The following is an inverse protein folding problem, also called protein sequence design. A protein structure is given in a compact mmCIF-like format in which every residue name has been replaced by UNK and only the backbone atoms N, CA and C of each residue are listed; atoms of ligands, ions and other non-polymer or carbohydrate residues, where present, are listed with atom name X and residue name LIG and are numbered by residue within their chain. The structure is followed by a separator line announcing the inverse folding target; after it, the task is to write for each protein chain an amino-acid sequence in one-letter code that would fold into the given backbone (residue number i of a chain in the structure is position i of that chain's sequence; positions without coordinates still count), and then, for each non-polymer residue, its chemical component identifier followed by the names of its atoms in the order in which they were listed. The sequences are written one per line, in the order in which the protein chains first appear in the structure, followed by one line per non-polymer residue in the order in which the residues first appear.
data_IF_261012091911
#
_entry.id   IF_261012091911
#
_cell.length_a   1.000
_cell.length_b   1.000
_cell.length_c   1.000
_cell.angle_alpha   90.00
_cell.angle_beta   90.00
_cell.angle_gamma   90.00
#
_symmetry.space_group_name_H-M   'P 1'
#
loop_
_entity.id
_entity.type
_entity.pdbx_description
1 polymer ?
#
# COMPACT_ATOMS: atom_id res chain seq x y z
N UNK A 1 10.83 -11.52 -0.26
CA UNK A 1 10.27 -12.35 0.03
C UNK A 1 9.44 -12.85 -1.67
N UNK A 2 8.71 -13.96 -1.75
CA UNK A 2 8.28 -14.05 -3.31
C UNK A 2 6.60 -13.69 -3.00
N UNK A 3 5.88 -13.02 -4.37
CA UNK A 3 4.19 -12.67 -4.18
C UNK A 3 3.59 -13.21 -3.34
N UNK A 4 3.18 -14.56 -3.57
CA UNK A 4 2.46 -15.45 -2.83
C UNK A 4 3.16 -15.46 -1.39
N UNK A 5 3.64 -16.01 -0.69
CA UNK A 5 4.57 -15.51 0.58
C UNK A 5 3.84 -13.84 1.12
N UNK A 6 4.40 -13.19 0.57
CA UNK A 6 4.38 -11.61 0.94
C UNK A 6 2.49 -11.37 0.82
N UNK A 7 1.66 -12.21 0.24
CA UNK A 7 -0.02 -11.98 0.37
C UNK A 7 -0.19 -12.65 1.45
N UNK A 8 0.22 -13.88 1.43
CA UNK A 8 -0.06 -14.85 2.80
C UNK A 8 -0.15 -14.45 4.38
N UNK A 9 1.25 -13.60 4.09
CA UNK A 9 1.76 -13.03 5.63
C UNK A 9 0.69 -11.57 5.88
N UNK A 10 0.08 -10.67 4.81
CA UNK A 10 0.06 -9.55 4.81
C UNK A 10 -1.37 -10.04 4.83
N UNK A 11 -2.43 -11.14 4.84
CA UNK A 11 -3.36 -11.47 4.96
C UNK A 11 -3.59 -11.69 6.30
N UNK A 12 -2.33 -12.15 6.92
CA UNK A 12 -2.61 -12.72 8.55
C UNK A 12 -2.44 -11.47 9.02
N UNK A 13 -1.86 -10.72 8.60
CA UNK A 13 -1.59 -9.75 9.67
C UNK A 13 -2.89 -8.55 9.72
N UNK A 14 -3.93 -8.17 7.95
CA UNK A 14 -4.61 -7.65 8.09
C UNK A 14 -6.37 -8.66 8.97
N UNK A 15 -5.99 -9.91 8.84
CA UNK A 15 -7.19 -10.76 9.73
C UNK A 15 -7.10 -10.18 10.91
N UNK A 16 -6.07 -9.30 11.58
CA UNK A 16 -6.15 -9.12 13.13
C UNK A 16 -6.81 -7.57 13.18
N UNK A 17 -7.17 -6.80 12.40
CA UNK A 17 -7.87 -6.05 12.12
C UNK A 17 -9.28 -5.98 11.74
N UNK A 18 -9.93 -5.97 12.38
CA UNK A 18 -11.39 -6.11 12.40
C UNK A 18 -12.38 -4.86 12.25
N UNK A 19 -13.40 -4.79 11.93
CA UNK A 19 -14.46 -3.71 11.73
C UNK A 19 -14.49 -3.67 13.54
N UNK A 20 -14.86 -4.44 14.19
CA UNK A 20 -14.80 -4.62 15.61
C UNK A 20 -14.38 -4.40 16.33
N UNK A 21 -12.79 -4.53 15.94
CA UNK A 21 -11.77 -4.19 17.04
C UNK A 21 -11.32 -2.37 17.09
N UNK A 22 -12.44 -1.47 16.44
CA UNK A 22 -12.60 0.12 15.90
C UNK A 22 -13.44 1.14 16.16
N UNK A 23 -14.54 -0.03 16.38
CA UNK A 23 -16.21 0.14 16.78
C UNK A 23 -16.02 1.10 17.91
N UNK A 24 -17.27 1.99 17.86
CA UNK A 24 -17.57 2.87 19.25
C UNK A 24 -19.31 2.84 19.64
N UNK A 25 -19.33 2.77 20.87
CA UNK A 25 -20.87 2.75 20.58
C UNK A 25 -21.35 4.24 20.68
N UNK A 26 -22.04 4.48 19.81
CA UNK A 26 -22.42 5.24 19.53
C UNK A 26 -24.15 5.23 18.29
N UNK A 27 -25.24 6.48 18.59
CA UNK A 27 -26.06 6.59 17.31
C UNK A 27 -25.49 7.59 16.35
N UNK A 28 -25.51 7.34 15.14
CA UNK A 28 -24.83 8.26 14.00
C UNK A 28 -26.29 8.58 13.15
N UNK A 29 -26.69 10.01 12.71
CA UNK A 29 -27.53 10.90 11.72
C UNK A 29 -27.21 10.60 10.28
N UNK A 30 -25.92 9.89 10.14
CA UNK A 30 -25.34 10.29 8.78
C UNK A 30 -25.64 8.59 7.90
N UNK A 31 -25.15 9.06 6.78
CA UNK A 31 -25.03 7.90 6.08
C UNK A 31 -24.11 6.40 6.29
N UNK A 32 -24.76 6.02 6.68
CA UNK A 32 -23.68 4.40 7.39
C UNK A 32 -23.85 3.34 6.02
N UNK A 33 -22.61 2.90 5.90
CA UNK A 33 -22.92 1.47 5.39
C UNK A 33 -22.89 0.35 6.28
N UNK A 34 -24.02 -0.20 6.09
CA UNK A 34 -24.20 -1.42 6.90
C UNK A 34 -22.95 -2.67 6.18
N UNK A 35 -21.96 -3.38 7.43
CA UNK A 35 -21.13 -4.25 7.12
C UNK A 35 -20.87 -5.38 8.41
N UNK A 36 -20.36 -6.75 8.24
CA UNK A 36 -20.15 -7.45 9.05
C UNK A 36 -18.93 -7.04 10.07
N UNK A 37 -19.49 -6.91 11.51
CA UNK A 37 -17.91 -6.78 12.39
C UNK A 37 -17.05 -7.50 12.42
N UNK A 38 -16.85 -8.69 11.51
CA UNK A 38 -15.77 -9.71 11.41
C UNK A 38 -14.87 -9.21 10.33
N UNK A 39 -15.42 -8.18 9.58
CA UNK A 39 -14.70 -8.06 7.82
C UNK A 39 -13.19 -7.05 8.10
N UNK A 40 -12.86 -7.23 7.23
CA UNK A 40 -11.76 -7.10 7.69
C UNK A 40 -11.33 -5.36 6.92
N UNK A 41 -10.35 -4.15 7.90
CA UNK A 41 -10.63 -3.45 7.26
C UNK A 41 -9.82 -2.98 6.07
N UNK A 42 -8.72 -3.95 5.36
CA UNK A 42 -8.45 -3.89 4.32
C UNK A 42 -9.11 -4.08 3.37
N UNK A 43 -10.26 -4.70 3.33
CA UNK A 43 -11.00 -5.04 2.41
C UNK A 43 -12.16 -4.13 2.13
N UNK A 44 -12.50 -3.42 3.78
CA UNK A 44 -13.72 -2.38 3.67
C UNK A 44 -13.34 -0.99 3.14
N UNK A 45 -12.16 -1.28 2.87
CA UNK A 45 -11.22 0.54 1.94
C UNK A 45 -12.11 0.63 0.96
N UNK A 46 -12.17 -0.56 0.09
CA UNK A 46 -12.80 -0.08 -1.42
C UNK A 46 -14.21 0.11 -1.30
N UNK A 47 -14.87 0.06 0.11
CA UNK A 47 -15.89 0.24 -0.27
C UNK A 47 -16.75 1.45 0.27
N UNK A 48 -15.56 2.01 1.62
CA UNK A 48 -16.07 3.16 1.94
C UNK A 48 -16.35 4.88 1.96
N UNK A 49 -15.93 4.74 0.49
CA UNK A 49 -15.98 6.33 -0.46
C UNK A 49 -17.13 6.42 -0.33
N UNK A 50 -17.49 7.94 -0.11
CA UNK A 50 -18.69 8.57 -0.10
C UNK A 50 -19.67 8.24 1.49
N UNK A 51 -19.34 8.16 2.37
CA UNK A 51 -19.93 7.27 3.29
C UNK A 51 -19.46 8.48 4.76
N UNK A 52 -19.91 8.34 6.12
CA UNK A 52 -19.78 9.11 7.01
C UNK A 52 -19.13 8.31 7.98
N UNK A 53 -19.63 6.93 8.26
CA UNK A 53 -19.20 5.38 8.56
C UNK A 53 -20.02 4.43 8.36
N UNK A 54 -19.62 3.61 9.30
CA UNK A 54 -20.06 2.16 9.27
C UNK A 54 -20.63 1.61 10.41
N UNK A 55 -22.02 1.36 10.40
CA UNK A 55 -22.55 0.56 11.09
C UNK A 55 -22.55 -0.93 11.05
N UNK A 56 -21.94 -1.55 12.13
CA UNK A 56 -21.81 -3.19 12.50
C UNK A 56 -23.26 -3.96 13.54
N UNK A 57 -24.23 -2.83 13.40
CA UNK A 57 -24.97 -3.72 14.39
C UNK A 57 -24.97 -3.18 15.93
N UNK A 58 -25.69 -3.49 16.72
CA UNK A 58 -25.35 -3.71 18.00
C UNK A 58 -25.72 -1.80 18.85
N UNK A 59 -25.76 -1.02 17.82
CA UNK A 59 -25.61 0.32 18.31
C UNK A 59 -24.05 0.84 18.45
N UNK A 60 -23.23 -0.11 17.90
CA UNK A 60 -21.88 0.48 17.46
C UNK A 60 -21.76 0.83 15.80
N UNK A 61 -20.57 1.97 15.95
CA UNK A 61 -20.29 2.31 14.44
C UNK A 61 -18.40 2.81 14.56
N UNK A 62 -18.32 2.63 13.06
CA UNK A 62 -16.83 3.04 12.99
C UNK A 62 -16.89 4.30 12.36
N UNK A 63 -16.16 5.30 12.68
CA UNK A 63 -16.37 6.52 11.77
C UNK A 63 -15.25 6.31 10.49
N UNK A 64 -15.57 7.02 10.11
CA UNK A 64 -14.11 6.60 8.84
C UNK A 64 -13.14 7.81 9.32
N UNK A 65 -13.25 8.43 9.63
CA UNK A 65 -11.91 8.85 10.69
C UNK A 65 -11.08 7.83 11.67
N UNK A 66 -12.15 7.17 12.22
CA UNK A 66 -11.44 6.12 13.26
C UNK A 66 -10.85 5.08 12.61
N UNK A 67 -11.41 4.92 11.87
CA UNK A 67 -11.25 3.51 10.21
C UNK A 67 -9.74 3.72 10.04
N UNK A 68 -9.59 5.01 9.72
CA UNK A 68 -8.39 4.66 8.90
C UNK A 68 -6.72 5.53 9.64
N UNK A 69 -6.72 5.19 11.06
CA UNK A 69 -5.71 5.86 11.53
C UNK A 69 -4.41 5.17 11.98
N UNK A 70 -4.77 3.84 12.87
CA UNK A 70 -3.69 3.36 13.41
C UNK A 70 -3.49 2.11 12.75
N UNK A 71 -4.13 1.27 12.40
CA UNK A 71 -4.32 0.26 11.88
C UNK A 71 -3.95 -0.01 10.26
N UNK A 72 -4.53 0.90 9.53
CA UNK A 72 -4.60 0.94 8.28
C UNK A 72 -2.89 1.48 8.00
N UNK A 73 -2.69 2.82 8.69
CA UNK A 73 -1.06 2.69 8.54
C UNK A 73 -0.26 1.67 9.06
N UNK A 74 -0.42 0.89 9.91
CA UNK A 74 0.48 -0.16 10.06
C UNK A 74 0.33 -1.31 8.63
N UNK A 75 -0.51 -1.42 7.92
CA UNK A 75 -0.89 -1.95 7.00
C UNK A 75 -0.10 -1.35 5.74
N UNK A 76 -0.60 -0.07 5.62
CA UNK A 76 0.36 0.78 4.58
C UNK A 76 1.90 0.92 4.74
N UNK A 77 2.64 0.75 6.36
CA UNK A 77 4.20 0.98 6.25
C UNK A 77 4.20 -0.68 5.94
N UNK A 78 3.42 -1.95 6.34
CA UNK A 78 4.36 -3.20 5.34
C UNK A 78 4.05 -2.95 4.23
N UNK A 79 2.94 -2.41 3.47
CA UNK A 79 3.44 -2.71 2.41
C UNK A 79 4.74 -1.54 1.01
N UNK A 80 4.95 -0.67 2.03
CA UNK A 80 5.59 0.61 1.43
C UNK A 80 6.94 -0.42 1.62
N UNK A 81 7.02 -0.94 3.01
CA UNK A 81 8.53 -1.59 3.05
C UNK A 81 8.63 -3.07 1.72
N UNK A 82 7.40 -3.73 1.94
CA UNK A 82 8.15 -4.58 1.06
C UNK A 82 7.81 -4.09 -0.59
N UNK A 83 7.38 -2.59 -1.03
CA UNK A 83 7.82 -2.09 -2.30
C UNK A 83 9.38 -1.88 -1.93
N UNK A 84 10.10 -1.28 -0.87
CA UNK A 84 10.90 -0.74 -1.06
C UNK A 84 12.11 -2.19 -1.02
N UNK A 85 11.61 -3.14 -0.48
CA UNK A 85 12.65 -4.12 -0.23
C UNK A 85 12.49 -4.96 -1.96
N UNK A 86 11.33 -4.89 -2.57
CA UNK A 86 11.18 -5.35 -3.82
C UNK A 86 11.74 -4.17 -4.98
N UNK A 87 11.97 -3.08 -4.61
CA UNK A 87 13.00 -2.40 -5.87
C UNK A 87 14.54 -2.39 -5.40
N UNK A 88 15.02 -2.16 -4.25
CA UNK A 88 16.34 -2.29 -3.81
C UNK A 88 16.47 -4.26 -4.21
N UNK A 89 15.55 -5.19 -4.68
CA UNK A 89 16.11 -6.31 -5.23
C UNK A 89 16.71 -6.45 -6.95
N UNK A 90 15.29 -5.59 -7.41
CA UNK A 90 15.55 -5.56 -8.68
C UNK A 90 16.92 -4.90 -8.77
N UNK A 91 17.43 -4.03 -8.32
CA UNK A 91 18.80 -3.12 -8.58
C UNK A 91 19.80 -4.05 -8.07
N UNK A 92 19.47 -4.65 -7.48
CA UNK A 92 20.82 -5.99 -6.97
C UNK A 92 21.04 -6.64 -8.21
N UNK A 93 19.73 -7.30 -8.32
CA UNK A 93 20.20 -8.01 -9.91
C UNK A 93 20.75 -7.30 -10.93
N UNK A 94 20.54 -6.05 -11.46
CA UNK A 94 20.94 -5.26 -12.35
C UNK A 94 22.63 -5.36 -11.84
N UNK A 95 23.19 -5.53 -11.16
CA UNK A 95 24.25 -6.46 -10.78
C UNK A 95 25.07 -4.59 -9.77
N UNK A 96 24.25 -3.93 -8.98
CA UNK A 96 24.54 -2.81 -8.09
C UNK A 96 25.38 -3.31 -6.94
N UNK A 97 25.92 -3.05 -6.67
CA UNK A 97 26.86 -3.44 -5.13
C UNK A 97 25.87 -3.61 -3.95
N UNK A 98 25.85 -3.94 -2.91
CA UNK A 98 24.86 -3.79 -1.83
C UNK A 98 25.40 -2.05 -1.21
N UNK A 99 26.92 -1.74 -1.54
CA UNK A 99 27.77 -0.81 -1.14
C UNK A 99 26.79 0.53 -1.28
N UNK A 100 26.74 0.25 -3.17
CA UNK A 100 25.69 0.89 -3.60
C UNK A 100 24.35 1.72 -3.33
N UNK A 101 23.87 0.63 -3.39
CA UNK A 101 22.39 0.54 -3.10
C UNK A 101 21.81 0.85 -1.21
N UNK A 102 22.69 0.79 -0.38
CA UNK A 102 22.63 0.91 0.71
C UNK A 102 22.47 2.48 1.27
N UNK A 103 23.24 3.79 -0.12
CA UNK A 103 24.00 4.48 -0.18
C UNK A 103 22.76 5.43 -1.05
N UNK A 104 21.97 4.92 -1.75
CA UNK A 104 21.09 5.14 -2.70
C UNK A 104 19.47 5.49 -2.11
N UNK A 105 19.05 6.83 -2.74
CA UNK A 105 17.87 6.92 -2.01
C UNK A 105 16.94 6.25 -2.59
N UNK A 106 15.24 6.40 -2.12
CA UNK A 106 14.41 5.62 -3.17
C UNK A 106 14.10 6.10 -4.35
N UNK A 107 14.19 7.84 -4.40
CA UNK A 107 14.22 8.55 -5.87
C UNK A 107 15.16 8.14 -6.62
N UNK A 108 16.44 7.55 -6.21
CA UNK A 108 17.38 7.62 -7.12
C UNK A 108 17.34 6.09 -7.38
N UNK A 109 16.85 5.53 -6.90
CA UNK A 109 16.78 4.00 -7.29
C UNK A 109 14.89 3.75 -8.14
N UNK A 110 14.26 4.72 -7.97
CA UNK A 110 13.29 4.84 -8.95
C UNK A 110 13.45 5.52 -10.11
N UNK A 111 14.62 6.35 -10.20
CA UNK A 111 15.01 6.99 -11.27
C UNK A 111 15.91 6.07 -12.14
N UNK A 112 16.39 5.68 -11.35
CA UNK A 112 17.58 4.61 -12.15
C UNK A 112 16.66 3.15 -12.51
N UNK A 113 15.77 2.56 -12.59
CA UNK A 113 14.29 1.38 -13.00
C UNK A 113 13.69 2.28 -13.94
N UNK A 114 13.06 3.59 -13.91
CA UNK A 114 12.50 4.19 -14.85
C UNK A 114 13.59 4.51 -16.27
N UNK A 115 14.51 4.71 -16.22
CA UNK A 115 15.81 4.33 -17.07
C UNK A 115 16.19 3.53 -17.54
N UNK A 116 15.89 2.41 -17.35
CA UNK A 116 16.38 1.15 -18.07
C UNK A 116 14.94 0.39 -18.31
N UNK A 117 14.74 0.86 -19.88
CA UNK A 117 13.62 0.34 -20.71
C UNK A 117 13.37 -1.30 -20.65
N UNK A 118 14.50 -1.45 -20.70
CA UNK A 118 14.44 -3.01 -21.08
C UNK A 118 14.23 -3.54 -19.90
N UNK A 119 14.39 -3.08 -18.53
CA UNK A 119 13.63 -3.99 -17.41
C UNK A 119 12.27 -3.48 -17.05
N UNK A 120 11.74 -2.22 -17.91
CA UNK A 120 10.33 -1.84 -17.38
C UNK A 120 9.39 -2.77 -18.76
N UNK A 121 10.11 -3.44 -19.89
CA UNK A 121 9.48 -3.83 -20.77
C UNK A 121 8.96 -5.07 -20.34
N UNK A 122 10.03 -5.93 -19.00
CA UNK A 122 9.49 -7.19 -18.44
C UNK A 122 7.94 -7.48 -17.72
N UNK A 123 7.31 -6.62 -16.75
CA UNK A 123 6.37 -6.30 -16.54
C UNK A 123 5.33 -5.80 -17.56
N UNK A 124 3.80 -6.44 -17.53
CA UNK A 124 2.94 -6.25 -18.40
C UNK A 124 1.78 -5.38 -17.89
N UNK A 125 1.71 -4.87 -16.28
CA UNK A 125 0.67 -4.43 -15.48
C UNK A 125 0.40 -3.14 -15.74
N UNK A 126 1.66 -2.45 -16.28
CA UNK A 126 1.34 -0.94 -16.79
C UNK A 126 1.66 -0.87 -18.26
N UNK A 127 0.62 0.07 -18.72
CA UNK A 127 0.75 0.33 -20.30
C UNK A 127 1.93 1.18 -20.89
N UNK A 128 2.47 1.76 -20.28
CA UNK A 128 3.57 2.89 -20.16
C UNK A 128 4.37 2.82 -19.37
N UNK A 129 5.83 3.19 -19.33
CA UNK A 129 6.81 3.36 -19.19
C UNK A 129 6.03 4.96 -17.55
N UNK A 130 5.76 5.45 -18.59
CA UNK A 130 5.03 7.16 -17.68
C UNK A 130 4.18 6.44 -16.29
N UNK A 131 3.25 5.96 -16.60
CA UNK A 131 1.92 5.51 -16.17
C UNK A 131 3.05 4.87 -14.78
N UNK A 132 4.04 3.92 -15.03
CA UNK A 132 4.51 2.86 -13.51
C UNK A 132 5.46 4.04 -13.02
N UNK A 133 5.87 5.03 -14.11
CA UNK A 133 6.84 6.03 -13.33
C UNK A 133 6.31 6.87 -12.74
N UNK A 134 5.03 7.23 -12.61
CA UNK A 134 3.85 8.48 -12.01
C UNK A 134 3.46 7.71 -10.59
N UNK A 135 3.15 6.31 -10.28
CA UNK A 135 2.65 5.59 -9.71
C UNK A 135 3.97 5.48 -8.59
N UNK A 136 4.92 5.32 -9.00
CA UNK A 136 6.63 5.11 -8.55
C UNK A 136 6.36 6.46 -7.43
N UNK A 137 6.10 7.56 -8.01
CA UNK A 137 6.68 8.68 -7.34
C UNK A 137 5.19 8.96 -6.57
N UNK A 138 4.08 8.75 -6.88
CA UNK A 138 3.22 8.05 -6.08
C UNK A 138 3.77 7.59 -4.57
N UNK A 139 3.90 6.73 -4.84
CA UNK A 139 3.96 5.41 -3.59
C UNK A 139 5.25 6.01 -3.16
N UNK A 140 6.02 6.69 -3.80
CA UNK A 140 7.56 7.20 -2.85
C UNK A 140 7.14 8.27 -1.69
N UNK A 141 6.31 9.16 -2.41
CA UNK A 141 5.68 10.72 -1.59
C UNK A 141 5.02 9.97 -1.00
N UNK A 142 3.83 9.29 -0.66
CA UNK A 142 2.96 8.39 0.61
C UNK A 142 3.85 7.71 1.31
N UNK A 143 5.01 7.24 0.98
CA UNK A 143 5.89 6.52 1.81
C UNK A 143 6.39 7.59 3.01
N UNK A 144 6.74 9.11 2.67
CA UNK A 144 7.38 10.01 3.60
C UNK A 144 6.04 10.68 4.72
N UNK A 145 5.02 10.48 3.78
CA UNK A 145 3.62 10.70 4.73
C UNK A 145 3.16 9.43 6.07
N UNK A 146 3.78 8.37 5.03
CA UNK A 146 3.50 6.94 6.36
C UNK A 146 4.73 6.94 7.20
N UNK A 147 6.19 7.00 6.63
CA UNK A 147 7.02 6.93 8.10
C UNK A 147 7.00 8.45 8.33
N UNK A 148 7.51 9.39 8.41
CA UNK A 148 7.86 10.79 8.75
C UNK A 148 6.63 12.07 9.21
N UNK A 149 5.37 11.51 9.51
CA UNK A 149 3.92 12.06 9.83
C UNK A 149 3.98 12.22 11.29
N UNK A 150 4.37 13.66 11.31
CA UNK A 150 3.39 14.21 13.27
C UNK A 150 2.28 14.14 13.17
N UNK A 151 2.03 13.74 14.26
CA UNK A 151 0.10 14.00 14.83
C UNK A 151 -0.69 14.70 13.95
N UNK A 152 -0.05 16.12 14.28
CA UNK A 152 -0.89 16.95 13.12
C UNK A 152 -1.34 16.49 11.40
N UNK A 153 -0.57 15.64 10.82
CA UNK A 153 -0.79 15.56 9.11
C UNK A 153 -1.63 14.29 9.02
N UNK A 154 -1.74 13.24 10.82
CA UNK A 154 -2.75 12.05 10.38
C UNK A 154 -4.18 12.67 10.41
N UNK A 155 -4.26 13.69 10.96
CA UNK A 155 -6.17 14.21 10.57
C UNK A 155 -6.20 14.63 9.03
N UNK A 156 -5.62 14.30 8.14
CA UNK A 156 -5.85 15.52 6.76
C UNK A 156 -5.19 14.62 5.58
N UNK A 157 -5.28 13.21 5.84
CA UNK A 157 -5.36 12.54 4.31
C UNK A 157 -6.85 11.66 4.02
N UNK A 158 -7.50 12.27 3.17
CA UNK A 158 -8.85 12.30 2.74
C UNK A 158 -8.98 10.06 2.16
N UNK A 159 -9.86 9.97 2.42
CA UNK A 159 -9.85 8.20 2.14
C UNK A 159 -9.59 7.85 0.72
N UNK A 160 -10.36 9.25 0.14
CA UNK A 160 -9.75 8.58 -1.47
C UNK A 160 -8.45 8.42 -2.05
N UNK A 161 -7.76 9.64 -1.26
CA UNK A 161 -5.82 8.82 -1.16
C UNK A 161 -5.30 7.72 -0.69
N UNK A 162 -6.18 7.46 0.49
CA UNK A 162 -5.87 6.28 0.79
C UNK A 162 -6.04 5.12 0.03
N UNK A 163 -7.55 5.10 -1.08
CA UNK A 163 -7.80 3.77 -1.52
C UNK A 163 -7.30 4.03 -2.93
N UNK A 164 -6.51 5.09 -3.42
CA UNK A 164 -5.45 5.57 -4.95
C UNK A 164 -4.40 4.66 -4.17
N UNK A 165 -3.76 5.44 -3.12
CA UNK A 165 -2.59 4.33 -2.53
C UNK A 165 -2.54 3.29 -2.46
N UNK A 166 -3.34 2.51 -1.52
CA UNK A 166 -3.48 1.05 -1.73
C UNK A 166 -3.30 0.69 -2.76
N UNK A 167 -4.28 0.68 -4.13
CA UNK A 167 -3.93 0.60 -5.41
C UNK A 167 -2.80 0.41 -6.14
N UNK A 168 -2.33 1.78 -5.89
CA UNK A 168 -0.92 1.98 -6.85
C UNK A 168 0.10 1.56 -6.02
N UNK A 169 0.32 1.32 -4.94
CA UNK A 169 1.19 0.55 -4.33
C UNK A 169 1.36 -1.05 -4.63
N UNK A 170 0.03 -1.58 -4.53
CA UNK A 170 0.32 -3.06 -4.81
C UNK A 170 -0.11 -3.23 -6.63
N UNK A 171 -0.13 -2.07 -7.16
CA UNK A 171 0.25 -2.73 -8.96
C UNK A 171 1.69 -2.26 -8.79
N UNK A 172 2.46 -1.26 -8.21
CA UNK A 172 3.94 -1.29 -8.66
C UNK A 172 4.67 -2.85 -7.82
N UNK A 173 3.87 -3.09 -6.92
CA UNK A 173 4.52 -4.60 -6.02
C UNK A 173 4.57 -5.63 -7.07
N UNK A 174 3.36 -5.74 -7.83
CA UNK A 174 2.93 -6.82 -9.31
C UNK A 174 4.05 -6.77 -9.72
N UNK A 175 4.03 -4.97 -10.60
CA UNK A 175 4.93 -4.78 -11.55
C UNK A 175 6.38 -5.39 -11.11
N UNK A 176 7.03 -5.04 -10.11
CA UNK A 176 8.89 -4.90 -9.38
C UNK A 176 8.54 -7.47 -9.39
N UNK A 177 7.38 -7.43 -8.91
CA UNK A 177 7.51 -8.76 -8.64
C UNK A 177 7.55 -9.72 -10.46
N UNK A 178 6.88 -9.33 -11.05
CA UNK A 178 7.09 -9.82 -12.82
C UNK A 178 8.39 -9.65 -13.15
N UNK A 179 8.89 -8.16 -12.52
CA UNK A 179 10.27 -7.91 -13.08
C UNK A 179 11.72 -9.11 -12.05
N UNK A 180 11.68 -9.26 -11.16
CA UNK A 180 11.82 -9.97 -10.67
C UNK A 180 11.89 -11.63 -10.95
N UNK A 181 10.67 -12.15 -11.22
CA UNK A 181 10.55 -13.46 -11.69
C UNK A 181 11.36 -13.77 -12.81
N UNK A 182 11.23 -12.84 -13.75
CA UNK A 182 11.69 -13.03 -15.13
C UNK A 182 13.46 -12.88 -15.03
N UNK A 183 13.99 -11.99 -14.06
CA UNK A 183 14.95 -12.00 -14.03
C UNK A 183 15.75 -13.38 -13.71
N UNK A 184 14.88 -13.66 -12.63
CA UNK A 184 15.55 -14.72 -11.85
C UNK A 184 15.55 -15.70 -13.02
N UNK A 185 14.54 -16.44 -13.84
CA UNK A 185 14.40 -17.46 -14.62
C UNK A 185 15.54 -17.54 -15.89
N UNK A 186 16.47 -15.75 -16.09
CA UNK A 186 17.54 -16.37 -16.62
C UNK A 186 18.81 -16.10 -16.68
N UNK A 187 19.06 -17.35 -15.01
CA UNK A 187 19.78 -17.49 -14.59
C UNK A 187 19.98 -19.52 -15.37
#
# INVERSE_FOLDING_TARGET
MYLGDFKVFFNDISSRFTLESISREKTLDGKLLKRNPTELLWNVLDFVKDSDGIDIGNGKFVSIESFFRKRTRILFFILIHEFESRLYRVHKWNGYSLERLDNMSLNDMIRDLVNDSKVIEIQNVYTSVNEFRDDLKAVSSFRNIIVHTNRKLLTGIGIENLINRKNQTAQCLLALQEILDVLEKRQ
#
